data_IF_373259794448
#
_entry.id   IF_373259794448
#
_cell.length_a   1.000
_cell.length_b   1.000
_cell.length_c   1.000
_cell.angle_alpha   90.00
_cell.angle_beta   90.00
_cell.angle_gamma   90.00
#
_symmetry.space_group_name_H-M   'P 1'
#
loop_
_entity.id
_entity.type
_entity.pdbx_description
1 polymer ?
#
# COMPACT_ATOMS: atom_id res chain seq x y z
N UNK A 1 15.75 14.44 5.28
CA UNK A 1 16.99 14.69 6.21
C UNK A 1 17.96 13.73 4.94
N UNK A 2 19.11 14.32 4.96
CA UNK A 2 20.40 13.25 3.93
C UNK A 2 20.80 12.39 5.30
N UNK A 3 20.64 11.28 5.01
CA UNK A 3 20.78 10.02 5.77
C UNK A 3 22.59 9.89 5.98
N UNK A 4 23.24 10.03 6.60
CA UNK A 4 24.38 9.70 6.81
C UNK A 4 24.57 8.33 6.63
N UNK A 5 25.65 8.26 5.01
CA UNK A 5 25.63 6.74 4.71
C UNK A 5 26.86 6.02 5.56
N UNK A 6 27.63 6.00 6.32
CA UNK A 6 28.45 5.87 7.33
C UNK A 6 28.07 5.18 8.79
N UNK A 7 26.52 5.98 9.23
CA UNK A 7 26.12 5.14 10.15
C UNK A 7 25.06 4.41 9.64
N UNK A 8 24.67 3.74 8.21
CA UNK A 8 23.96 2.53 7.84
C UNK A 8 24.52 1.42 8.17
N UNK A 9 23.93 0.38 8.56
CA UNK A 9 24.33 -0.89 8.29
C UNK A 9 25.22 -1.38 6.88
N UNK A 10 26.13 -1.88 6.78
CA UNK A 10 26.82 -2.31 5.73
C UNK A 10 26.22 -3.13 4.71
N UNK A 11 25.13 -4.08 5.12
CA UNK A 11 24.16 -5.07 4.11
C UNK A 11 23.49 -4.11 3.40
N UNK A 12 22.63 -2.77 3.85
CA UNK A 12 22.02 -2.32 3.62
C UNK A 12 22.78 -0.67 2.21
N UNK A 13 23.29 -1.07 2.34
CA UNK A 13 24.09 0.23 1.31
C UNK A 13 23.47 -0.43 0.33
N UNK A 14 24.00 -1.84 -0.92
CA UNK A 14 23.76 -1.51 -1.79
C UNK A 14 22.24 -1.36 -2.28
N UNK A 15 21.15 -1.43 -1.70
CA UNK A 15 19.85 -1.18 -1.49
C UNK A 15 19.53 0.09 -1.77
N UNK A 16 20.23 1.11 -0.99
CA UNK A 16 20.45 2.30 -0.88
C UNK A 16 20.84 2.95 -3.00
N UNK A 17 22.15 2.43 -2.94
CA UNK A 17 22.94 2.65 -3.86
C UNK A 17 21.64 1.92 -5.76
N UNK A 18 21.32 1.03 -5.31
CA UNK A 18 20.28 0.79 -6.50
C UNK A 18 18.85 2.00 -6.45
N UNK A 19 18.40 1.89 -5.45
CA UNK A 19 17.41 3.46 -5.15
C UNK A 19 17.65 4.65 -5.69
N UNK A 20 18.90 5.08 -5.78
CA UNK A 20 19.67 6.40 -5.87
C UNK A 20 19.81 5.82 -7.62
N UNK A 21 20.35 5.16 -7.96
CA UNK A 21 20.54 4.50 -9.78
C UNK A 21 19.45 4.98 -10.47
N UNK A 22 18.07 4.38 -9.73
CA UNK A 22 16.56 4.22 -10.31
C UNK A 22 16.30 5.77 -10.28
N UNK A 23 16.33 6.83 -9.21
CA UNK A 23 15.85 7.87 -9.46
C UNK A 23 17.10 8.91 -10.18
N UNK A 24 18.51 8.77 -10.34
CA UNK A 24 19.36 9.54 -11.15
C UNK A 24 18.77 9.33 -12.79
N UNK A 25 18.60 7.51 -13.14
CA UNK A 25 18.25 7.76 -14.68
C UNK A 25 16.53 7.39 -14.87
N UNK A 26 15.74 7.71 -13.78
CA UNK A 26 14.39 7.32 -14.42
C UNK A 26 14.46 8.71 -14.04
N UNK A 27 14.47 9.51 -12.73
CA UNK A 27 14.14 11.18 -11.92
C UNK A 27 12.27 11.06 -12.14
N UNK A 28 11.94 9.87 -11.23
CA UNK A 28 10.46 9.88 -11.08
C UNK A 28 10.35 11.38 -9.92
N UNK A 29 8.73 11.73 -10.17
CA UNK A 29 8.10 12.64 -9.02
C UNK A 29 7.77 12.21 -8.09
N UNK A 30 7.64 12.66 -6.87
CA UNK A 30 7.20 11.59 -5.70
C UNK A 30 5.26 12.56 -5.83
N UNK A 31 4.86 11.77 -6.05
CA UNK A 31 3.15 12.18 -5.72
C UNK A 31 2.73 11.53 -4.34
N UNK A 32 2.65 10.65 -4.01
CA UNK A 32 2.11 9.68 -2.97
C UNK A 32 3.78 8.88 -2.14
N UNK A 33 3.67 8.77 -1.28
CA UNK A 33 4.67 8.17 -0.11
C UNK A 33 3.96 7.69 1.24
N UNK A 34 3.55 6.11 1.30
CA UNK A 34 3.10 5.35 2.57
C UNK A 34 1.67 6.13 2.80
N UNK A 35 0.62 5.63 1.86
CA UNK A 35 -0.51 6.85 2.27
C UNK A 35 -1.52 5.14 1.98
N UNK A 36 -2.65 5.16 2.54
CA UNK A 36 -3.53 4.50 2.95
C UNK A 36 -4.58 4.70 1.58
N UNK A 37 -4.73 3.59 0.96
CA UNK A 37 -6.07 3.23 -0.13
C UNK A 37 -6.74 2.17 0.03
N UNK A 38 -8.19 2.68 -0.11
CA UNK A 38 -9.18 1.71 -0.11
C UNK A 38 -10.69 1.88 -1.07
N UNK A 39 -10.93 1.06 -0.58
CA UNK A 39 -12.43 0.80 -2.20
C UNK A 39 -13.83 0.33 -1.14
N UNK A 40 -14.70 1.28 -1.22
CA UNK A 40 -15.66 0.99 -0.58
C UNK A 40 -16.67 -0.17 -0.84
N UNK A 41 -16.42 -0.67 -2.51
CA UNK A 41 -17.37 -1.58 -3.04
C UNK A 41 -17.22 -2.80 -2.73
N UNK A 42 -15.95 -2.63 -2.83
CA UNK A 42 -15.52 -4.16 -2.47
C UNK A 42 -14.76 -4.59 -1.18
N UNK A 43 -14.94 -3.11 -0.51
CA UNK A 43 -14.33 -3.19 1.35
C UNK A 43 -13.08 -3.62 1.15
N UNK A 44 -11.92 -3.50 0.58
CA UNK A 44 -10.67 -3.23 1.07
C UNK A 44 -9.97 -2.10 1.02
N UNK A 45 -8.66 -2.04 2.03
CA UNK A 45 -7.89 -1.11 2.26
C UNK A 45 -6.66 -1.44 2.60
N UNK A 46 -5.07 -0.73 2.02
CA UNK A 46 -4.00 -0.98 2.27
C UNK A 46 -3.45 -0.02 2.23
N UNK A 47 -1.76 -0.09 2.92
CA UNK A 47 -1.08 0.95 2.23
C UNK A 47 0.00 1.11 1.10
N UNK A 48 -0.21 1.94 0.25
CA UNK A 48 0.79 1.64 -0.94
C UNK A 48 2.17 2.09 -0.35
N UNK A 49 2.96 1.72 -1.13
CA UNK A 49 4.73 1.35 -1.39
C UNK A 49 4.65 3.90 -1.65
N UNK A 50 4.78 3.65 -3.23
CA UNK A 50 4.81 4.47 -3.75
C UNK A 50 3.84 4.92 -5.29
N UNK A 51 3.66 6.27 -5.22
CA UNK A 51 3.12 6.38 -6.60
C UNK A 51 4.02 7.63 -7.17
N UNK A 52 4.26 7.35 -8.09
CA UNK A 52 5.48 8.74 -8.93
C UNK A 52 4.87 9.01 -10.35
N UNK A 53 5.20 10.41 -10.68
CA UNK A 53 4.84 10.81 -12.26
C UNK A 53 6.10 10.35 -13.02
N UNK A 54 6.37 9.72 -13.80
CA UNK A 54 7.59 8.94 -14.36
C UNK A 54 7.10 9.58 -15.93
N UNK A 55 7.50 10.74 -16.51
CA UNK A 55 8.04 11.39 -17.68
C UNK A 55 6.17 11.89 -18.63
N UNK A 56 5.03 12.02 -17.18
CA UNK A 56 3.57 12.36 -17.51
C UNK A 56 3.05 11.26 -17.18
N UNK A 57 3.45 10.44 -16.82
CA UNK A 57 2.97 9.13 -16.91
C UNK A 57 2.45 9.09 -15.07
N UNK A 58 1.02 8.50 -14.32
CA UNK A 58 1.08 8.43 -12.87
C UNK A 58 0.96 7.27 -12.68
N UNK A 59 2.31 6.19 -12.05
CA UNK A 59 2.46 5.06 -11.75
C UNK A 59 2.67 4.63 -10.36
N UNK A 60 1.59 3.69 -10.13
CA UNK A 60 1.61 2.97 -8.73
C UNK A 60 3.40 1.88 -8.85
N UNK A 61 4.48 2.52 -7.94
CA UNK A 61 5.47 1.66 -7.67
C UNK A 61 6.00 1.18 -6.38
N UNK A 62 5.52 -0.30 -6.34
CA UNK A 62 5.93 -1.47 -4.73
C UNK A 62 7.29 -1.14 -4.76
N UNK A 63 8.30 -1.41 -3.69
CA UNK A 63 9.71 -1.80 -3.93
C UNK A 63 10.04 -2.93 -3.16
N UNK A 64 10.26 -3.40 -3.49
CA UNK A 64 10.90 -4.66 -2.87
C UNK A 64 12.83 -5.65 -2.85
N UNK A 65 13.02 -6.04 -2.40
CA UNK A 65 14.33 -6.77 -1.95
C UNK A 65 14.23 -7.93 -2.03
N UNK A 66 13.17 -8.19 -2.67
CA UNK A 66 13.39 -10.18 -2.99
C UNK A 66 14.31 -10.44 -4.17
N UNK A 67 14.26 -11.63 -4.21
CA UNK A 67 15.35 -12.21 -5.12
C UNK A 67 14.88 -12.30 -6.85
N UNK A 68 13.14 -12.22 -7.48
CA UNK A 68 12.73 -11.89 -8.42
C UNK A 68 11.47 -11.38 -8.39
N UNK A 69 11.31 -11.26 -9.61
CA UNK A 69 9.40 -10.97 -10.13
C UNK A 69 8.46 -11.87 -9.84
N UNK A 70 7.83 -11.79 -8.66
CA UNK A 70 6.89 -13.54 -8.55
C UNK A 70 5.26 -12.08 -9.04
N UNK A 71 4.54 -13.48 -9.85
CA UNK A 71 3.03 -13.01 -10.07
C UNK A 71 2.34 -12.44 -9.37
N UNK A 72 2.59 -13.04 -8.37
CA UNK A 72 1.15 -12.32 -7.16
C UNK A 72 1.48 -11.04 -6.59
N UNK A 73 2.72 -10.45 -6.88
CA UNK A 73 2.66 -9.13 -6.65
C UNK A 73 2.00 -8.30 -7.42
N UNK A 74 1.33 -8.78 -8.39
CA UNK A 74 0.41 -7.79 -9.33
C UNK A 74 -0.96 -7.81 -8.83
N UNK A 75 -1.26 -8.71 -7.76
CA UNK A 75 -2.32 -8.68 -7.07
C UNK A 75 -2.64 -7.72 -6.09
N UNK A 76 -1.69 -7.35 -5.24
CA UNK A 76 -1.42 -6.12 -4.10
C UNK A 76 -1.93 -5.20 -4.70
N UNK A 77 -0.74 -4.79 -6.36
CA UNK A 77 -0.55 -3.24 -6.71
C UNK A 77 -2.25 -3.49 -7.70
N UNK A 78 -2.68 -4.83 -7.86
CA UNK A 78 -3.96 -4.12 -8.58
C UNK A 78 -5.17 -3.51 -7.93
N UNK A 79 -5.18 -4.40 -6.93
CA UNK A 79 -5.75 -3.67 -5.46
C UNK A 79 -5.98 -2.50 -5.52
N UNK A 80 -4.99 -1.64 -5.40
CA UNK A 80 -4.08 -0.97 -5.18
C UNK A 80 -4.74 0.57 -6.14
N UNK A 81 -4.35 -0.10 -7.62
CA UNK A 81 -4.78 0.56 -8.28
C UNK A 81 -6.45 0.68 -8.57
N UNK A 82 -6.89 -0.07 -7.95
CA UNK A 82 -8.69 -0.07 -7.99
C UNK A 82 -9.13 0.63 -6.62
N UNK A 83 -8.22 1.54 -6.06
CA UNK A 83 -8.53 1.97 -4.72
C UNK A 83 -9.29 3.40 -5.36
N UNK A 84 -10.72 3.91 -4.36
CA UNK A 84 -11.33 4.75 -4.81
C UNK A 84 -11.21 5.93 -4.15
N UNK A 85 -10.25 5.32 -3.17
CA UNK A 85 -9.95 7.14 -2.51
C UNK A 85 -8.37 7.04 -1.80
N UNK A 86 -7.45 7.88 -1.41
CA UNK A 86 -6.60 7.77 -0.81
C UNK A 86 -6.93 8.82 0.71
N UNK A 87 -6.31 8.24 1.61
CA UNK A 87 -6.44 9.16 2.92
C UNK A 87 -5.10 9.01 3.53
N UNK A 88 -4.70 10.52 4.15
CA UNK A 88 -3.78 11.14 4.00
C UNK A 88 -3.35 10.85 5.20
N UNK A 89 -2.20 11.34 5.85
CA UNK A 89 -1.51 10.97 7.40
C UNK A 89 -2.57 12.10 8.11
N UNK A 90 -2.89 13.09 8.01
CA UNK A 90 -3.85 13.96 8.78
C UNK A 90 -6.05 13.36 8.97
N UNK A 91 -5.60 12.34 7.93
CA UNK A 91 -6.64 11.59 7.61
C UNK A 91 -7.74 12.78 6.66
N UNK A 92 -7.02 13.43 6.40
CA UNK A 92 -7.78 13.95 4.93
C UNK A 92 -8.17 12.93 3.93
N UNK A 93 -9.10 12.86 2.69
CA UNK A 93 -9.57 11.77 1.99
C UNK A 93 -9.49 12.56 0.63
N UNK A 94 -9.25 12.24 -0.28
CA UNK A 94 -9.44 12.80 -1.80
C UNK A 94 -9.50 11.48 -2.30
N UNK A 95 -10.14 11.55 -3.81
CA UNK A 95 -10.27 10.99 -4.69
C UNK A 95 -9.09 10.20 -5.29
N UNK A 96 -8.54 8.93 -5.34
CA UNK A 96 -7.49 7.94 -6.48
C UNK A 96 -7.00 8.65 -7.72
N UNK A 97 -5.99 9.17 -7.81
CA UNK A 97 -5.69 9.55 -9.05
C UNK A 97 -5.34 8.49 -10.23
N UNK A 98 -5.61 8.50 -11.49
CA UNK A 98 -5.79 7.38 -12.30
C UNK A 98 -4.31 7.10 -12.58
N UNK A 99 -4.25 5.92 -12.24
CA UNK A 99 -3.26 5.24 -12.62
C UNK A 99 -2.71 4.48 -13.87
N UNK A 100 -1.88 5.30 -14.75
CA UNK A 100 -1.51 4.48 -15.84
C UNK A 100 -0.43 2.91 -15.83
N UNK A 101 -0.05 3.05 -15.13
CA UNK A 101 0.65 1.53 -14.56
C UNK A 101 1.16 1.17 -13.35
N UNK A 102 1.35 0.15 -13.22
CA UNK A 102 1.82 -0.41 -12.13
C UNK A 102 2.83 -1.15 -11.79
N UNK A 103 4.28 -0.90 -11.40
CA UNK A 103 5.50 -1.47 -11.58
C UNK A 103 6.03 -2.17 -10.27
N UNK A 104 6.60 -3.49 -9.91
CA UNK A 104 7.72 -3.36 -9.33
C UNK A 104 9.44 -3.33 -9.31
N UNK A 105 9.41 -2.19 -8.62
CA UNK A 105 10.76 -1.70 -8.38
C UNK A 105 11.91 -2.74 -7.29
N UNK A 106 12.85 -3.81 -8.09
CA UNK A 106 13.61 -4.57 -7.30
C UNK A 106 14.82 -3.94 -7.16
N UNK A 107 15.29 -3.73 -5.60
CA UNK A 107 16.95 -3.39 -5.25
C UNK A 107 17.60 -4.71 -5.21
N UNK A 108 18.55 -4.69 -5.69
CA UNK A 108 19.24 -5.43 -5.78
C UNK A 108 20.69 -5.35 -4.50
N UNK A 109 20.76 -6.55 -3.70
CA UNK A 109 21.96 -6.80 -2.72
C UNK A 109 23.57 -6.43 -3.74
N UNK A 110 22.97 -6.37 -5.23
CA UNK A 110 24.89 -5.67 -6.10
C UNK A 110 24.72 -4.45 -6.27
N UNK A 111 24.24 -3.63 -5.73
CA UNK A 111 23.66 -2.21 -5.77
C UNK A 111 23.08 -1.79 -7.20
N UNK A 112 22.08 -2.99 -8.36
CA UNK A 112 21.63 -2.45 -9.14
C UNK A 112 19.91 -3.08 -8.83
N UNK A 113 19.30 -2.29 -9.67
CA UNK A 113 17.93 -2.29 -9.69
C UNK A 113 17.57 -2.79 -11.01
N UNK A 114 16.17 -3.12 -11.10
CA UNK A 114 15.12 -3.92 -12.09
C UNK A 114 13.83 -3.23 -11.95
N UNK A 115 12.99 -3.16 -12.53
CA UNK A 115 11.87 -2.41 -12.98
C UNK A 115 10.91 -3.37 -13.70
N UNK A 116 9.67 -3.86 -13.75
CA UNK A 116 8.97 -4.51 -14.23
C UNK A 116 7.74 -4.19 -14.10
N UNK A 117 7.01 -3.91 -14.96
CA UNK A 117 5.34 -3.80 -15.22
C UNK A 117 4.67 -4.83 -15.09
N UNK A 118 3.82 -4.51 -13.83
CA UNK A 118 3.00 -5.92 -13.53
C UNK A 118 1.74 -5.69 -14.37
N UNK A 119 1.02 -6.78 -14.84
CA UNK A 119 -0.45 -7.14 -15.24
C UNK A 119 -1.64 -6.28 -14.12
N UNK A 120 -2.74 -5.39 -14.63
CA UNK A 120 -3.63 -5.32 -13.77
C UNK A 120 -4.24 -6.65 -14.10
N UNK A 121 -4.53 -7.67 -12.54
CA UNK A 121 -5.44 -9.00 -12.45
C UNK A 121 -6.19 -8.97 -11.23
N UNK A 122 -6.96 -7.65 -11.32
CA UNK A 122 -8.14 -7.17 -10.31
C UNK A 122 -9.31 -8.21 -9.97
N UNK A 123 -9.73 -9.09 -11.01
CA UNK A 123 -10.95 -9.87 -11.28
C UNK A 123 -9.91 -11.47 -10.08
N UNK A 124 -8.43 -11.83 -10.13
CA UNK A 124 -7.69 -12.45 -9.65
C UNK A 124 -7.77 -12.05 -7.88
N UNK A 125 -7.42 -10.81 -8.02
CA UNK A 125 -7.10 -10.56 -6.65
C UNK A 125 -8.77 -10.37 -5.75
N UNK A 126 -9.66 -10.25 -6.19
CA UNK A 126 -11.03 -9.81 -5.74
C UNK A 126 -11.44 -11.56 -5.64
N UNK A 127 -11.19 -12.49 -6.31
CA UNK A 127 -11.33 -13.76 -6.62
C UNK A 127 -10.43 -14.38 -4.81
N UNK A 128 -9.30 -13.82 -4.90
CA UNK A 128 -8.33 -14.46 -3.73
C UNK A 128 -9.33 -13.57 -2.21
N UNK A 129 -9.65 -12.48 -2.40
CA UNK A 129 -9.83 -11.54 -1.40
C UNK A 129 -10.91 -11.92 -1.04
N UNK A 130 -11.83 -12.52 -1.84
CA UNK A 130 -13.16 -13.34 -1.20
C UNK A 130 -13.25 -14.61 -0.43
N UNK A 131 -11.91 -15.55 -0.92
CA UNK A 131 -11.39 -16.37 -0.04
C UNK A 131 -11.22 -16.51 1.04
N UNK A 132 -10.16 -15.46 0.96
CA UNK A 132 -9.62 -14.71 2.66
C UNK A 132 -11.16 -14.24 3.33
N UNK A 133 -12.04 -13.54 2.93
CA UNK A 133 -13.11 -12.92 3.73
C UNK A 133 -14.19 -14.04 4.19
N UNK A 134 -14.26 -15.41 3.52
CA UNK A 134 -14.77 -16.02 3.81
C UNK A 134 -13.96 -17.16 4.91
N UNK A 135 -12.41 -17.52 5.10
CA UNK A 135 -11.95 -17.95 5.86
C UNK A 135 -12.24 -17.38 7.05
N UNK A 136 -12.11 -15.93 7.04
CA UNK A 136 -12.08 -15.00 8.43
C UNK A 136 -13.06 -14.50 8.75
N UNK A 137 -14.15 -14.76 7.86
CA UNK A 137 -15.49 -14.37 8.30
C UNK A 137 -15.89 -14.59 10.11
N UNK A 138 -14.96 -15.26 10.68
CA UNK A 138 -15.62 -15.70 11.84
C UNK A 138 -14.78 -14.95 12.93
N UNK A 139 -13.58 -14.32 12.43
CA UNK A 139 -13.35 -13.52 13.41
C UNK A 139 -13.75 -11.88 13.92
N UNK A 140 -15.09 -11.85 13.07
CA UNK A 140 -15.80 -10.66 14.08
C UNK A 140 -15.70 -11.12 15.45
N UNK A 141 -15.48 -10.59 16.68
CA UNK A 141 -15.69 -11.04 17.71
C UNK A 141 -17.05 -10.49 18.07
N UNK A 142 -18.35 -11.44 18.44
CA UNK A 142 -19.73 -11.54 18.89
C UNK A 142 -19.39 -10.69 20.33
N UNK A 143 -19.33 -9.43 19.71
CA UNK A 143 -19.72 -8.64 21.01
C UNK A 143 -21.25 -8.83 21.91
N UNK A 144 -21.65 -9.42 22.50
CA UNK A 144 -22.57 -9.86 23.28
C UNK A 144 -23.04 -8.45 24.23
N UNK A 145 -23.30 -7.62 23.27
CA UNK A 145 -23.76 -6.83 24.54
C UNK A 145 -25.56 -6.95 25.18
N UNK A 146 -25.19 -7.32 26.46
CA UNK A 146 -26.46 -7.25 27.70
C UNK A 146 -26.60 -5.87 27.69
N UNK A 147 -28.28 -6.12 26.91
CA UNK A 147 -28.93 -5.16 27.37
C UNK A 147 -29.35 -5.63 28.51
N UNK A 148 -29.21 -4.43 29.61
CA UNK A 148 -29.55 -4.78 30.91
C UNK A 148 -30.75 -3.61 30.52
N UNK A 149 -32.01 -4.51 31.04
CA UNK A 149 -33.34 -3.20 31.21
C UNK A 149 -33.19 -2.37 32.00
N UNK A 150 -32.88 -1.19 31.72
CA UNK A 150 -32.95 -0.59 32.31
C UNK A 150 -34.17 -0.59 33.48
N UNK A 151 -33.65 0.00 34.96
CA UNK A 151 -34.10 0.47 36.15
C UNK A 151 -33.63 1.88 36.50
N UNK A 152 -34.27 2.50 36.09
CA UNK A 152 -34.25 3.91 36.75
C UNK A 152 -33.07 4.37 38.06
N UNK A 153 -32.62 5.12 37.38
CA UNK A 153 -32.28 6.03 38.90
C UNK A 153 -31.91 7.64 38.79
N UNK A 154 -32.74 8.24 39.35
CA UNK A 154 -32.86 9.59 39.28
C UNK A 154 -31.94 10.54 39.78
N UNK A 155 -30.82 11.28 39.65
CA UNK A 155 -29.83 11.84 39.96
C UNK A 155 -30.58 13.42 40.44
N UNK A 156 -31.26 13.77 41.52
CA UNK A 156 -31.51 15.15 42.24
C UNK A 156 -30.11 15.95 42.59
N UNK A 157 -30.11 17.50 41.97
CA UNK A 157 -29.58 18.23 42.26
C UNK A 157 -28.81 18.65 43.42
N UNK A 158 -27.34 18.67 43.89
CA UNK A 158 -26.67 19.64 44.53
C UNK A 158 -25.15 19.30 44.17
#
# INVERSE_FOLDING_TARGET
SKIDPSKLPKEIRPYIEAFNKFKEEVNPKLIFNEQIIFNNEYSFAGTLDRVYDMGGKINLVDIKTSKDFYKDMSLQLSAYKHGEYIMHKDKTIEPMVAIDGMYILLLGADGNYAIRQMQDSFSVFLSAFNIYKFLHADKKEVINVRMEKSRNVTFSRL
#
